data_IF_643320864861
#
_entry.id   IF_643320864861
#
_cell.length_a   1.000
_cell.length_b   1.000
_cell.length_c   1.000
_cell.angle_alpha   90.00
_cell.angle_beta   90.00
_cell.angle_gamma   90.00
#
_symmetry.space_group_name_H-M   'P 1'
#
loop_
_entity.id
_entity.type
_entity.pdbx_description
1 polymer ?
#
# COMPACT_ATOMS: atom_id res chain seq x y z
N UNK A 1 -16.33 -44.79 13.66
CA UNK A 1 -15.48 -43.93 13.92
C UNK A 1 -14.56 -43.53 12.54
N UNK A 2 -15.39 -42.53 11.69
CA UNK A 2 -14.67 -42.03 10.52
C UNK A 2 -13.70 -40.88 10.32
N UNK A 3 -12.28 -40.95 10.88
CA UNK A 3 -10.80 -39.82 11.09
C UNK A 3 -11.29 -39.44 9.62
N UNK A 4 -11.73 -38.57 8.82
CA UNK A 4 -11.21 -37.80 7.89
C UNK A 4 -10.50 -36.70 7.95
N UNK A 5 -9.63 -37.58 8.15
CA UNK A 5 -7.99 -36.12 8.14
C UNK A 5 -8.25 -35.46 6.70
N UNK A 6 -8.07 -34.36 6.72
CA UNK A 6 -7.83 -33.46 5.59
C UNK A 6 -6.36 -33.03 5.75
N UNK A 7 -5.38 -33.89 4.37
CA UNK A 7 -4.14 -33.30 4.66
C UNK A 7 -3.72 -31.70 4.93
N UNK A 8 -2.65 -31.45 5.41
CA UNK A 8 -2.03 -30.21 6.28
C UNK A 8 -1.28 -29.99 4.26
N UNK A 9 -1.32 -28.34 4.42
CA UNK A 9 -0.62 -27.20 3.68
C UNK A 9 -0.94 -27.72 2.30
N UNK A 10 -1.56 -27.07 1.65
CA UNK A 10 -1.20 -27.28 -0.21
C UNK A 10 -0.17 -25.55 -0.24
N UNK A 11 1.16 -25.85 -0.19
CA UNK A 11 1.42 -24.94 -0.48
C UNK A 11 1.49 -24.30 -1.65
N UNK A 12 1.21 -22.71 -1.89
CA UNK A 12 0.79 -22.18 -2.59
C UNK A 12 2.25 -21.73 -2.73
N UNK A 13 2.38 -21.99 -4.53
CA UNK A 13 3.90 -21.99 -4.96
C UNK A 13 3.83 -20.33 -5.27
N UNK A 14 5.03 -19.72 -4.41
CA UNK A 14 5.39 -18.19 -4.55
C UNK A 14 5.44 -18.06 -6.18
N UNK A 15 4.54 -16.96 -6.31
CA UNK A 15 4.85 -16.51 -8.10
C UNK A 15 5.80 -16.09 -8.47
N UNK A 16 6.57 -17.29 -9.17
CA UNK A 16 7.76 -17.44 -9.95
C UNK A 16 7.67 -15.99 -10.78
N UNK A 17 9.00 -15.13 -10.62
CA UNK A 17 8.96 -13.37 -11.21
C UNK A 17 8.44 -13.73 -12.28
N UNK A 18 7.18 -13.20 -13.12
CA UNK A 18 6.83 -12.81 -14.15
C UNK A 18 7.62 -11.84 -14.83
N UNK A 19 8.06 -12.12 -16.71
CA UNK A 19 9.16 -11.45 -17.21
C UNK A 19 8.77 -9.53 -17.25
N UNK A 20 9.75 -9.31 -16.83
CA UNK A 20 9.89 -8.09 -16.71
C UNK A 20 9.02 -7.11 -18.43
N UNK A 21 7.75 -6.74 -18.17
CA UNK A 21 7.35 -5.81 -20.07
C UNK A 21 8.20 -4.88 -19.56
N UNK A 22 9.02 -4.85 -20.84
CA UNK A 22 9.76 -3.95 -21.14
C UNK A 22 8.96 -3.16 -22.05
N UNK A 23 8.80 -1.41 -21.11
CA UNK A 23 8.35 -0.42 -22.37
C UNK A 23 7.48 0.76 -21.35
N UNK A 24 7.03 0.49 -20.02
CA UNK A 24 6.03 1.07 -19.70
C UNK A 24 6.49 1.54 -18.18
N UNK A 25 6.71 2.76 -17.73
CA UNK A 25 6.98 3.39 -16.22
C UNK A 25 6.78 2.26 -15.08
N UNK A 26 7.07 1.60 -14.70
CA UNK A 26 6.76 0.91 -13.40
C UNK A 26 7.03 1.16 -12.40
N UNK A 27 5.69 2.06 -12.05
CA UNK A 27 5.27 2.40 -10.32
C UNK A 27 5.52 1.46 -8.94
N UNK A 28 6.01 0.22 -9.39
CA UNK A 28 6.13 -0.90 -8.19
C UNK A 28 7.13 -0.59 -7.16
N UNK A 29 8.16 -0.23 -7.99
CA UNK A 29 9.59 0.26 -6.50
C UNK A 29 9.38 1.84 -6.19
N UNK A 30 7.86 2.33 -6.11
CA UNK A 30 8.01 3.60 -5.99
C UNK A 30 8.19 3.70 -4.45
N UNK A 31 9.33 4.58 -4.06
CA UNK A 31 9.90 5.17 -2.88
C UNK A 31 8.58 5.72 -1.98
N UNK A 32 8.76 5.31 -1.31
CA UNK A 32 7.48 5.66 0.68
C UNK A 32 7.41 7.42 0.61
N UNK A 33 6.55 7.89 0.27
CA UNK A 33 5.85 9.13 0.39
C UNK A 33 5.29 9.90 1.37
N UNK A 34 5.39 11.18 1.99
CA UNK A 34 4.90 11.39 3.05
C UNK A 34 3.21 11.99 2.48
N UNK A 35 2.26 11.49 3.03
CA UNK A 35 1.18 12.51 2.80
C UNK A 35 -0.18 13.09 4.27
N UNK A 36 -0.73 13.62 3.31
CA UNK A 36 -1.64 14.17 4.31
C UNK A 36 -3.14 13.86 3.84
N UNK A 37 -4.09 14.32 5.05
CA UNK A 37 -5.38 13.80 4.48
C UNK A 37 -5.81 15.21 5.05
N UNK A 38 -6.30 15.83 3.88
CA UNK A 38 -7.12 17.30 4.23
C UNK A 38 -8.60 16.96 5.04
N UNK A 39 -9.01 15.87 5.01
CA UNK A 39 -10.35 15.47 6.19
C UNK A 39 -10.22 15.68 7.61
N UNK A 40 -8.93 15.08 8.16
CA UNK A 40 -8.68 14.76 9.13
C UNK A 40 -7.65 15.84 10.03
N UNK A 41 -6.69 16.46 9.16
CA UNK A 41 -5.60 17.28 8.78
C UNK A 41 -4.46 16.36 9.49
N UNK A 42 -4.44 15.04 9.79
CA UNK A 42 -3.42 14.14 10.01
C UNK A 42 -2.19 13.49 8.92
N UNK A 43 -1.01 13.23 8.93
CA UNK A 43 -0.04 13.05 8.04
C UNK A 43 -0.25 11.32 8.27
N UNK A 44 0.08 10.62 7.62
CA UNK A 44 0.87 9.36 7.50
C UNK A 44 2.10 9.39 6.48
N UNK A 45 2.80 8.15 6.63
CA UNK A 45 4.04 7.62 6.01
C UNK A 45 3.73 6.39 4.92
N UNK A 46 3.69 5.85 4.14
CA UNK A 46 3.34 5.05 3.20
C UNK A 46 3.11 4.79 1.81
N UNK A 47 2.62 4.26 0.86
CA UNK A 47 2.14 4.27 -0.04
C UNK A 47 0.98 4.35 -0.77
N UNK A 48 0.12 5.25 -1.75
CA UNK A 48 -0.85 4.99 -1.78
C UNK A 48 -1.02 4.19 -2.64
N UNK A 49 -2.48 3.14 -2.92
CA UNK A 49 -2.72 2.21 -3.59
C UNK A 49 -3.44 2.90 -5.26
N UNK A 50 -1.83 2.14 -6.05
CA UNK A 50 -1.76 2.71 -7.44
C UNK A 50 -1.98 1.68 -8.43
N UNK A 51 -2.27 1.56 -9.37
CA UNK A 51 -2.46 0.10 -10.42
C UNK A 51 -1.01 0.43 -11.22
N UNK A 52 -0.42 -0.04 -10.99
CA UNK A 52 0.70 -0.40 -12.30
C UNK A 52 0.24 -0.48 -13.60
N UNK A 53 0.75 0.52 -14.55
CA UNK A 53 -0.05 0.12 -16.30
C UNK A 53 0.82 -1.78 -16.28
N UNK A 54 2.00 -1.30 -16.02
CA UNK A 54 3.14 -2.99 -16.68
C UNK A 54 2.03 -3.53 -15.80
N UNK A 55 2.15 -4.19 -14.42
CA UNK A 55 1.79 -4.67 -13.62
C UNK A 55 0.13 -4.56 -12.81
N UNK A 56 -0.60 -4.51 -14.03
CA UNK A 56 -2.38 -4.73 -13.83
C UNK A 56 -2.81 -5.87 -12.52
N UNK A 57 -2.06 -6.71 -12.69
CA UNK A 57 -2.16 -8.13 -11.81
C UNK A 57 -1.74 -8.16 -10.50
N UNK A 58 -0.66 -6.78 -10.12
CA UNK A 58 0.14 -6.65 -9.07
C UNK A 58 -0.77 -6.02 -7.93
N UNK A 59 -0.96 -6.68 -7.01
CA UNK A 59 -1.70 -5.66 -6.01
C UNK A 59 -1.00 -5.93 -4.43
N UNK A 60 -0.65 -4.46 -4.26
CA UNK A 60 0.38 -4.52 -2.77
C UNK A 60 -0.90 -4.25 -1.71
N UNK A 61 -0.94 -5.60 -1.14
CA UNK A 61 -1.32 -5.36 0.49
C UNK A 61 -1.37 -4.32 1.18
N UNK A 62 0.03 -3.75 1.77
CA UNK A 62 0.55 -2.59 2.25
C UNK A 62 -0.34 -1.24 2.19
N UNK A 63 -0.57 -1.22 0.53
CA UNK A 63 -0.61 0.26 -0.07
C UNK A 63 -1.94 0.57 0.44
N UNK A 64 -1.97 1.83 1.03
CA UNK A 64 -3.41 2.66 1.45
C UNK A 64 -4.58 3.06 0.06
N UNK A 65 -5.08 2.39 0.31
CA UNK A 65 -6.55 2.56 -0.08
C UNK A 65 -7.27 3.90 0.05
N UNK A 66 -7.48 4.42 1.24
CA UNK A 66 -7.94 5.76 2.55
C UNK A 66 -6.71 5.36 3.47
N UNK A 67 -7.55 7.10 3.92
CA UNK A 67 -6.63 7.45 5.17
C UNK A 67 -6.89 6.52 6.70
N UNK A 68 -5.95 6.23 6.83
CA UNK A 68 -5.70 5.16 8.13
C UNK A 68 -6.56 5.62 9.46
N UNK A 69 -6.84 7.08 9.45
CA UNK A 69 -7.83 8.04 10.68
C UNK A 69 -8.78 7.93 10.25
N UNK A 70 -9.33 8.57 9.47
CA UNK A 70 -10.69 8.31 8.69
C UNK A 70 -11.42 7.77 7.94
N UNK A 71 -10.77 6.81 7.29
CA UNK A 71 -11.23 6.44 5.80
C UNK A 71 -11.54 7.13 4.88
N UNK A 72 -11.21 7.94 4.53
CA UNK A 72 -11.35 8.92 3.77
C UNK A 72 -11.04 8.52 2.82
N UNK A 73 -11.68 8.50 1.47
CA UNK A 73 -10.94 8.17 -0.02
C UNK A 73 -9.72 8.87 -0.43
N UNK A 74 -8.66 8.40 -1.08
CA UNK A 74 -7.40 9.42 -1.59
C UNK A 74 -7.52 10.65 -2.10
N UNK A 75 -8.62 10.84 -2.49
CA UNK A 75 -8.83 12.15 -3.03
C UNK A 75 -8.70 13.33 -2.13
N UNK A 76 -8.88 12.84 -0.76
CA UNK A 76 -8.72 13.61 -0.02
C UNK A 76 -7.22 13.91 0.30
N UNK A 77 -6.15 13.03 -0.19
CA UNK A 77 -4.79 13.04 0.32
C UNK A 77 -4.21 13.33 -0.82
N UNK A 78 -3.18 14.06 0.27
CA UNK A 78 -2.32 15.09 -1.02
C UNK A 78 -0.83 14.78 -0.02
N UNK A 79 -0.27 14.93 -1.84
CA UNK A 79 1.61 14.25 -0.97
C UNK A 79 2.27 15.66 -0.25
N UNK A 80 2.81 15.37 0.43
CA UNK A 80 3.93 15.81 1.41
C UNK A 80 4.78 15.61 1.25
N UNK A 81 5.95 16.84 1.59
CA UNK A 81 7.73 16.41 1.39
C UNK A 81 8.01 16.34 2.72
N UNK A 82 7.33 16.10 4.12
CA UNK A 82 7.36 15.91 4.91
C UNK A 82 8.26 14.63 5.60
N UNK A 83 9.11 15.09 5.99
CA UNK A 83 9.46 13.86 6.86
C UNK A 83 9.14 12.75 8.08
N UNK A 84 9.61 11.50 7.73
CA UNK A 84 8.32 10.46 8.58
C UNK A 84 8.37 11.12 10.20
N UNK A 85 9.81 12.04 10.51
CA UNK A 85 9.93 12.56 12.16
C UNK A 85 9.02 13.82 12.37
N UNK A 86 8.64 14.81 11.27
CA UNK A 86 8.02 15.62 11.13
C UNK A 86 6.58 15.29 11.11
N UNK A 87 6.52 14.22 10.65
CA UNK A 87 4.57 13.57 10.67
C UNK A 87 4.14 13.27 11.52
N UNK A 88 5.27 12.32 12.51
CA UNK A 88 5.08 12.05 13.75
C UNK A 88 4.70 13.19 14.84
N UNK A 89 5.67 14.35 14.32
CA UNK A 89 5.22 15.30 15.54
C UNK A 89 4.01 16.05 15.54
N UNK A 90 3.64 16.17 14.05
CA UNK A 90 2.69 17.11 13.71
C UNK A 90 1.03 16.22 14.47
N UNK A 91 1.03 14.87 14.16
CA UNK A 91 0.31 13.97 14.79
C UNK A 91 -0.04 14.08 16.14
N UNK A 92 1.05 14.23 17.01
CA UNK A 92 0.97 13.68 18.55
C UNK A 92 0.49 15.27 19.10
N UNK A 93 0.72 16.04 18.44
CA UNK A 93 0.14 17.94 19.02
C UNK A 93 -1.19 18.27 19.19
N UNK A 94 -1.65 16.72 18.35
CA UNK A 94 -3.92 16.71 18.28
C UNK A 94 -4.34 15.78 19.05
#
# INVERSE_FOLDING_TARGET
>A
MSKRGRPRNRLVPLPESDPEPVGLECICQRQYRSYQCTKCGKHFHGRLAEICKSHSSVSYLMDFRCCPYCAADTVFITQSDLSKEAILKRNAIN
#
